data_IF_612491012354
#
_entry.id   IF_612491012354
#
_cell.length_a   1.000
_cell.length_b   1.000
_cell.length_c   1.000
_cell.angle_alpha   90.00
_cell.angle_beta   90.00
_cell.angle_gamma   90.00
#
_symmetry.space_group_name_H-M   'P 1'
#
loop_
_entity.id
_entity.type
_entity.pdbx_description
1 polymer ?
#
# COMPACT_ATOMS: atom_id res chain seq x y z
N UNK A 1 4.53 -22.12 12.57
CA UNK A 1 4.26 -20.89 11.90
C UNK A 1 3.70 -21.54 10.78
N UNK A 2 2.53 -20.29 10.70
CA UNK A 2 1.63 -20.53 9.64
C UNK A 2 2.24 -19.76 8.70
N UNK A 3 2.58 -20.77 7.62
CA UNK A 3 3.00 -21.25 6.28
C UNK A 3 1.59 -20.16 5.67
N UNK A 4 1.54 -19.12 5.04
CA UNK A 4 0.56 -18.47 4.33
C UNK A 4 0.99 -18.69 3.24
N UNK A 5 1.01 -19.73 2.49
CA UNK A 5 1.21 -19.90 0.96
C UNK A 5 0.20 -19.60 0.11
N UNK A 6 0.01 -18.17 -0.24
CA UNK A 6 -0.91 -17.40 -1.69
C UNK A 6 -2.25 -16.63 -1.66
N UNK A 7 -2.07 -16.22 -0.07
CA UNK A 7 -3.13 -15.27 0.12
C UNK A 7 -2.26 -13.59 -0.11
N UNK A 8 -3.36 -13.10 -0.94
CA UNK A 8 -2.27 -11.52 -1.06
C UNK A 8 -3.11 -10.65 0.39
N UNK A 9 -1.79 -10.15 1.00
CA UNK A 9 -2.51 -9.39 1.81
C UNK A 9 -2.06 -8.03 1.52
N UNK A 10 -2.85 -7.21 2.13
CA UNK A 10 -2.63 -5.57 1.85
C UNK A 10 -2.15 -4.69 3.25
N UNK A 11 -1.76 -3.67 2.80
CA UNK A 11 -1.11 -2.78 4.40
C UNK A 11 -1.30 -1.59 3.53
N UNK A 12 -1.56 -0.54 4.67
CA UNK A 12 -1.11 1.17 3.63
C UNK A 12 -0.45 1.81 5.20
N UNK A 13 0.68 2.26 4.43
CA UNK A 13 1.49 3.50 5.25
C UNK A 13 0.73 4.29 6.09
N UNK A 14 0.79 5.09 7.32
CA UNK A 14 0.51 6.33 7.75
C UNK A 14 0.21 7.62 6.38
N UNK A 15 0.00 8.36 6.44
CA UNK A 15 0.40 9.53 5.66
C UNK A 15 1.90 10.39 5.86
N UNK A 16 1.88 10.40 4.61
CA UNK A 16 3.81 11.13 4.80
C UNK A 16 3.33 12.93 3.93
N UNK A 17 4.46 13.15 3.92
CA UNK A 17 4.10 14.47 3.51
C UNK A 17 5.62 14.56 3.12
N UNK A 18 5.78 15.21 1.20
CA UNK A 18 7.36 15.58 0.56
C UNK A 18 7.66 17.25 0.98
N UNK A 19 8.46 17.43 0.57
CA UNK A 19 9.60 18.68 0.44
C UNK A 19 8.48 19.73 0.41
N UNK A 20 7.84 19.22 -1.03
CA UNK A 20 6.65 20.02 -1.62
C UNK A 20 5.42 20.38 -0.50
N UNK A 21 5.08 19.71 0.81
CA UNK A 21 3.65 19.63 1.29
C UNK A 21 2.67 18.84 0.48
N UNK A 22 3.47 17.98 -0.21
CA UNK A 22 2.05 17.00 -0.92
C UNK A 22 2.03 15.63 -0.38
N UNK A 23 0.97 15.49 0.24
CA UNK A 23 0.21 14.23 1.33
C UNK A 23 0.08 13.14 0.42
N UNK A 24 0.90 12.01 0.68
CA UNK A 24 0.93 10.60 0.24
C UNK A 24 0.46 9.52 1.03
N UNK A 25 0.85 8.77 0.69
CA UNK A 25 0.96 7.10 1.61
C UNK A 25 1.13 5.84 0.60
N UNK A 26 1.84 4.92 1.13
CA UNK A 26 2.49 3.91 0.26
C UNK A 26 1.00 2.65 0.44
N UNK A 27 0.75 1.63 -0.51
CA UNK A 27 0.06 0.69 -0.52
C UNK A 27 0.80 -0.39 -1.23
N UNK A 28 0.87 -1.12 -0.02
CA UNK A 28 1.86 -2.75 -0.05
C UNK A 28 1.20 -4.13 -0.07
N UNK A 29 1.34 -4.39 -1.34
CA UNK A 29 0.40 -6.26 -1.77
C UNK A 29 1.51 -6.75 -1.56
N UNK A 30 1.21 -8.12 -0.67
CA UNK A 30 2.28 -9.26 -0.67
C UNK A 30 1.48 -10.46 -0.66
N UNK A 31 1.75 -11.65 -1.38
CA UNK A 31 1.52 -12.81 -0.86
C UNK A 31 2.31 -13.78 -0.28
N UNK A 32 3.45 -13.13 0.57
CA UNK A 32 4.80 -13.76 1.06
C UNK A 32 5.88 -13.86 0.22
N UNK A 33 5.54 -14.06 -0.83
CA UNK A 33 6.74 -14.60 -1.97
C UNK A 33 7.33 -13.22 -2.89
N UNK A 34 5.79 -12.40 -3.37
CA UNK A 34 6.16 -11.79 -4.33
C UNK A 34 5.22 -10.03 -3.64
N UNK A 35 6.09 -9.34 -3.93
CA UNK A 35 5.64 -8.02 -3.43
C UNK A 35 5.16 -6.73 -4.87
N UNK A 36 4.39 -5.89 -4.04
CA UNK A 36 4.19 -4.56 -5.15
C UNK A 36 4.05 -3.16 -4.55
N UNK A 37 4.53 -2.52 -3.96
CA UNK A 37 4.61 -1.36 -3.09
C UNK A 37 3.87 -0.19 -4.56
N UNK A 38 2.63 0.23 -4.36
CA UNK A 38 2.45 1.33 -5.10
C UNK A 38 2.23 3.20 -4.17
N UNK A 39 1.75 3.83 -4.94
CA UNK A 39 1.57 5.03 -3.84
C UNK A 39 0.36 5.81 -4.38
N UNK A 40 -0.69 6.14 -3.12
CA UNK A 40 -1.93 7.13 -3.59
C UNK A 40 -1.13 8.58 -2.95
N UNK A 41 -1.62 9.63 -3.86
CA UNK A 41 -2.68 9.43 -4.93
C UNK A 41 -2.66 9.22 -6.20
N UNK A 42 -1.48 8.71 -6.69
CA UNK A 42 -2.01 8.55 -7.75
C UNK A 42 -1.98 7.28 -8.21
N UNK A 43 -1.82 6.09 -7.62
CA UNK A 43 -2.49 5.11 -7.62
C UNK A 43 -1.56 3.94 -8.96
N UNK A 44 -0.43 4.21 -8.77
CA UNK A 44 0.82 3.97 -9.44
C UNK A 44 1.63 2.58 -8.52
N UNK A 45 2.40 1.65 -9.22
CA UNK A 45 2.64 0.55 -8.73
C UNK A 45 4.36 0.86 -8.99
N UNK A 46 5.21 1.67 -7.78
CA UNK A 46 6.70 1.86 -7.96
C UNK A 46 7.47 0.92 -8.20
N UNK A 47 7.16 -0.19 -7.12
CA UNK A 47 8.15 -1.11 -6.92
C UNK A 47 7.46 -1.94 -7.11
N UNK A 48 7.99 -3.46 -8.10
CA UNK A 48 6.93 -4.58 -8.47
C UNK A 48 8.26 -5.81 -7.92
N UNK A 49 8.10 -6.76 -7.10
CA UNK A 49 9.10 -7.80 -6.57
C UNK A 49 8.38 -9.23 -7.37
N UNK A 50 7.78 -9.73 -8.68
CA UNK A 50 7.40 -10.90 -8.68
C UNK A 50 6.07 -10.82 -9.60
N UNK A 51 5.29 -9.78 -9.36
CA UNK A 51 3.65 -9.80 -9.84
C UNK A 51 3.92 -9.72 -12.00
N UNK A 52 3.31 -10.31 -12.24
CA UNK A 52 3.40 -9.80 -13.94
C UNK A 52 2.74 -8.50 -14.04
N UNK A 53 2.82 -7.98 -15.27
CA UNK A 53 2.49 -7.02 -16.08
C UNK A 53 0.76 -6.39 -15.58
N UNK A 54 0.52 -7.55 -15.97
CA UNK A 54 -1.43 -7.61 -16.32
C UNK A 54 -1.80 -7.88 -14.61
N UNK A 55 -0.86 -8.28 -13.49
CA UNK A 55 -1.32 -8.34 -12.05
C UNK A 55 -1.04 -7.06 -11.35
N UNK A 56 -0.14 -6.44 -12.32
CA UNK A 56 0.60 -4.97 -11.72
C UNK A 56 -1.17 -3.89 -12.13
N UNK A 57 -1.48 -4.47 -13.22
CA UNK A 57 -2.47 -3.32 -13.90
C UNK A 57 -3.72 -3.28 -13.05
N UNK A 58 -4.14 -4.88 -12.67
CA UNK A 58 -5.10 -5.05 -11.52
C UNK A 58 -4.98 -4.30 -10.34
N UNK A 59 -3.76 -4.76 -9.61
CA UNK A 59 -3.17 -3.58 -8.82
C UNK A 59 -3.44 -2.53 -8.91
N UNK A 60 -2.94 -1.49 -9.93
CA UNK A 60 -3.13 -0.24 -9.53
C UNK A 60 -4.89 0.09 -9.99
N UNK A 61 -5.14 -0.43 -10.47
CA UNK A 61 -7.24 -0.60 -10.88
C UNK A 61 -7.65 -0.65 -9.50
N UNK A 62 -7.53 -1.52 -8.51
CA UNK A 62 -8.08 -1.69 -7.33
C UNK A 62 -7.67 -0.28 -6.87
N UNK A 63 -6.64 0.19 -6.83
CA UNK A 63 -6.23 1.68 -6.04
C UNK A 63 -6.98 2.54 -6.27
N UNK A 64 -7.14 2.40 -7.78
CA UNK A 64 -8.55 3.59 -7.80
C UNK A 64 -9.42 3.52 -7.25
N UNK A 65 -10.19 2.27 -7.88
CA UNK A 65 -11.27 1.90 -7.16
C UNK A 65 -11.56 2.24 -5.85
N UNK A 66 -10.85 1.93 -4.70
CA UNK A 66 -10.99 2.22 -3.56
C UNK A 66 -9.90 2.85 -3.02
N UNK A 67 -9.67 4.23 -3.46
CA UNK A 67 -8.71 5.62 -3.25
C UNK A 67 -9.34 6.21 -2.15
N UNK A 68 -11.07 6.00 -2.31
CA UNK A 68 -11.30 6.72 -0.88
C UNK A 68 -10.83 6.12 0.40
N UNK A 69 -11.35 5.09 0.47
CA UNK A 69 -11.21 4.01 1.71
C UNK A 69 -9.53 4.04 2.38
N UNK A 70 -8.87 3.76 0.54
CA UNK A 70 -7.23 3.82 1.34
C UNK A 70 -6.22 5.11 1.92
N UNK A 71 -7.39 6.07 1.48
CA UNK A 71 -6.63 7.09 1.89
C UNK A 71 -7.54 7.65 3.34
N UNK A 72 -8.46 7.12 3.71
CA UNK A 72 -8.71 7.08 5.37
C UNK A 72 -8.19 5.72 6.32
N UNK A 73 -7.61 4.57 5.47
CA UNK A 73 -6.99 3.90 6.31
C UNK A 73 -5.60 4.28 6.77
N UNK A 74 -4.94 5.33 5.63
CA UNK A 74 -3.47 6.34 5.75
C UNK A 74 -3.53 7.30 7.16
N UNK A 75 -5.07 7.78 6.46
CA UNK A 75 -5.40 8.79 7.63
C UNK A 75 -5.63 8.54 9.73
N UNK A 76 -6.24 7.19 9.65
CA UNK A 76 -6.31 6.33 10.78
C UNK A 76 -5.29 5.82 11.19
N UNK A 77 -3.69 5.73 10.55
CA UNK A 77 -2.19 5.25 11.35
C UNK A 77 -2.27 6.25 12.00
N UNK A 78 -2.27 5.87 13.56
CA UNK A 78 -1.59 7.14 14.61
C UNK A 78 -0.25 6.12 14.74
N UNK A 79 0.98 6.65 14.46
CA UNK A 79 2.25 6.54 14.52
C UNK A 79 3.12 6.86 15.43
N UNK A 80 2.33 7.55 16.61
CA UNK A 80 2.76 8.02 17.80
C UNK A 80 2.54 6.87 18.78
N UNK A 81 1.10 6.48 18.70
CA UNK A 81 0.50 5.30 19.55
C UNK A 81 1.63 4.13 19.91
N UNK A 82 2.62 4.20 18.75
CA UNK A 82 3.31 3.15 18.84
C UNK A 82 4.88 3.54 19.66
N UNK A 83 4.68 4.67 20.32
CA UNK A 83 6.02 5.28 21.22
C UNK A 83 5.50 5.29 22.91
N UNK A 84 4.00 5.28 22.99
CA UNK A 84 3.59 5.56 24.09
C UNK A 84 3.74 3.80 24.84
N UNK A 85 4.60 3.20 24.71
CA UNK A 85 4.31 1.94 25.83
C UNK A 85 5.66 1.83 26.52
#
# INVERSE_FOLDING_TARGET
MKENHGELNMSVSAVCQNDKGQKYAFVTFSDGVRDAEGRIPECKILNNNGFAAIEVNELEKYMREHLSDLKKMAAGIDIFSAFTK
#
